data_IF_199603850425
#
_entry.id   IF_199603850425
#
_cell.length_a   1.000
_cell.length_b   1.000
_cell.length_c   1.000
_cell.angle_alpha   90.00
_cell.angle_beta   90.00
_cell.angle_gamma   90.00
#
_symmetry.space_group_name_H-M   'P 1'
#
loop_
_entity.id
_entity.type
_entity.pdbx_description
1 polymer ?
#
# COMPACT_ATOMS: atom_id res chain seq x y z
N UNK A 1 19.17 -8.63 -23.22
CA UNK A 1 18.07 -8.40 -22.90
C UNK A 1 17.40 -8.37 -22.18
N UNK A 2 16.76 -7.32 -21.82
CA UNK A 2 15.48 -7.38 -20.47
C UNK A 2 14.10 -8.47 -20.44
N UNK A 3 14.42 -9.16 -19.08
CA UNK A 3 13.79 -10.55 -19.14
C UNK A 3 12.70 -10.23 -17.83
N UNK A 4 13.33 -9.18 -17.43
CA UNK A 4 13.02 -9.17 -15.70
C UNK A 4 11.53 -7.58 -16.16
N UNK A 5 10.54 -8.05 -16.08
CA UNK A 5 9.65 -7.04 -16.47
C UNK A 5 8.61 -6.67 -15.36
N UNK A 6 9.25 -7.25 -14.31
CA UNK A 6 8.59 -6.73 -12.69
C UNK A 6 9.02 -5.54 -12.24
N UNK A 7 8.20 -4.76 -11.82
CA UNK A 7 7.93 -3.12 -11.92
C UNK A 7 8.54 -3.30 -9.97
N UNK A 8 9.50 -2.79 -9.46
CA UNK A 8 9.97 -2.50 -8.47
C UNK A 8 9.11 -1.15 -7.82
N UNK A 9 8.75 -1.09 -6.45
CA UNK A 9 8.25 -0.12 -5.67
C UNK A 9 9.40 1.13 -5.51
N UNK A 10 9.06 2.36 -6.33
CA UNK A 10 9.74 3.71 -5.56
C UNK A 10 9.26 4.20 -4.77
N UNK A 11 10.47 5.23 -4.53
CA UNK A 11 10.51 6.09 -3.13
C UNK A 11 10.66 7.42 -3.41
N UNK A 12 10.49 8.56 -3.76
CA UNK A 12 10.83 9.98 -4.10
C UNK A 12 11.97 9.78 -5.54
N UNK A 13 11.90 8.27 -6.29
CA UNK A 13 12.42 7.96 -7.37
C UNK A 13 13.72 7.00 -7.47
N UNK A 14 13.88 6.31 -5.78
CA UNK A 14 14.27 5.32 -5.59
C UNK A 14 13.96 4.08 -5.79
N UNK A 15 14.31 3.19 -6.58
CA UNK A 15 13.99 1.47 -5.63
C UNK A 15 13.95 0.99 -4.52
N UNK A 16 12.67 0.61 -4.47
CA UNK A 16 12.80 -0.07 -2.57
C UNK A 16 12.98 -1.28 -2.97
N UNK A 17 13.64 -2.31 -1.98
CA UNK A 17 13.66 -3.67 -1.73
C UNK A 17 13.36 -4.07 -0.51
N UNK A 18 13.14 -3.04 0.53
CA UNK A 18 13.17 -3.47 1.99
C UNK A 18 12.25 -2.31 2.58
N UNK A 19 11.15 -2.24 3.25
CA UNK A 19 11.09 -1.32 4.25
C UNK A 19 11.22 -1.37 6.15
N UNK A 20 11.71 0.24 6.12
CA UNK A 20 12.15 -0.05 7.44
C UNK A 20 11.05 -0.34 8.55
N UNK A 21 12.00 -0.75 9.57
CA UNK A 21 10.81 -1.38 10.36
C UNK A 21 10.27 -0.72 11.60
N UNK A 22 10.30 0.89 11.55
CA UNK A 22 9.09 1.17 12.16
C UNK A 22 8.46 1.81 11.48
N UNK A 23 8.26 1.07 10.31
CA UNK A 23 6.85 1.40 9.35
C UNK A 23 6.18 0.33 9.62
N UNK A 24 4.63 0.72 9.79
CA UNK A 24 3.58 -0.28 9.48
C UNK A 24 2.72 -0.58 8.21
N UNK A 25 2.97 1.00 7.58
CA UNK A 25 2.62 0.70 6.21
C UNK A 25 2.96 2.20 5.60
N UNK A 26 2.18 1.76 3.99
CA UNK A 26 2.80 2.90 2.56
C UNK A 26 1.28 2.92 2.59
N UNK A 27 1.38 4.44 1.96
CA UNK A 27 0.41 5.00 1.04
C UNK A 27 0.68 5.52 -0.23
N UNK A 28 0.23 4.49 -1.37
CA UNK A 28 1.08 4.35 -2.74
C UNK A 28 -0.11 5.23 -3.95
N UNK A 29 0.74 5.41 -5.12
CA UNK A 29 0.17 5.03 -5.80
C UNK A 29 0.29 4.48 -7.67
N UNK A 30 -0.30 3.81 -7.79
CA UNK A 30 -0.13 2.91 -8.92
C UNK A 30 -0.53 3.70 -10.63
N UNK A 31 0.17 3.31 -11.19
CA UNK A 31 -0.06 4.36 -12.26
C UNK A 31 -0.02 3.39 -13.52
N UNK A 32 -1.10 3.32 -14.57
CA UNK A 32 -1.12 2.18 -15.60
C UNK A 32 -0.60 3.66 -16.67
N UNK A 33 0.67 2.81 -17.16
CA UNK A 33 1.38 3.90 -17.76
C UNK A 33 0.68 4.25 -19.70
N UNK A 34 0.17 3.20 -19.69
CA UNK A 34 -0.74 3.18 -21.34
C UNK A 34 -1.63 4.31 -21.29
N UNK A 35 -2.40 4.51 -20.25
CA UNK A 35 -3.63 5.38 -20.79
C UNK A 35 -3.63 6.59 -18.82
N UNK A 36 -2.38 6.07 -18.54
CA UNK A 36 -2.59 7.41 -17.20
C UNK A 36 -3.59 7.37 -16.19
N UNK A 37 -4.13 6.09 -16.60
CA UNK A 37 -4.79 6.30 -15.02
C UNK A 37 -4.27 6.02 -13.45
N UNK A 38 -4.80 6.02 -12.53
CA UNK A 38 -3.91 6.11 -11.54
C UNK A 38 -4.98 5.01 -10.57
N UNK A 39 -4.29 4.73 -9.02
CA UNK A 39 -5.11 4.14 -7.76
C UNK A 39 -3.94 4.82 -7.12
N UNK A 40 -4.98 5.28 -6.41
CA UNK A 40 -4.24 5.56 -4.46
C UNK A 40 -4.52 4.65 -3.69
N UNK A 41 -3.80 3.93 -2.83
CA UNK A 41 -4.18 3.00 -1.55
C UNK A 41 -3.62 3.04 -0.56
N UNK A 42 -3.41 2.23 0.09
CA UNK A 42 -2.47 2.11 1.27
C UNK A 42 -2.36 0.29 1.36
N UNK A 43 -1.11 0.08 1.79
CA UNK A 43 -0.64 -1.49 2.13
C UNK A 43 -0.02 -1.43 3.59
N UNK A 44 -0.38 -2.72 4.19
CA UNK A 44 0.30 -3.19 5.68
C UNK A 44 1.88 -3.33 5.32
N UNK A 45 3.12 -3.12 5.70
CA UNK A 45 4.57 -3.43 5.24
C UNK A 45 4.37 -5.08 5.78
N UNK A 46 3.71 -5.24 7.12
CA UNK A 46 3.68 -6.26 7.81
C UNK A 46 2.10 -7.06 8.42
N UNK A 47 2.13 -8.25 8.49
CA UNK A 47 1.04 -8.89 9.27
C UNK A 47 1.60 -9.24 10.57
N UNK A 48 0.58 -9.54 11.53
CA UNK A 48 0.48 -9.56 13.09
C UNK A 48 0.68 -11.12 12.67
N UNK A 49 1.40 -12.24 13.65
CA UNK A 49 0.95 -13.26 13.42
C UNK A 49 1.21 -13.68 15.38
N UNK A 50 0.71 -15.22 15.12
CA UNK A 50 0.77 -15.80 16.71
C UNK A 50 0.77 -17.04 16.62
N UNK A 51 1.82 -17.58 17.36
CA UNK A 51 1.74 -18.98 17.59
C UNK A 51 1.16 -19.51 19.24
N UNK A 52 1.49 -20.85 18.88
CA UNK A 52 0.78 -21.15 20.20
C UNK A 52 1.81 -20.76 21.70
N UNK A 53 0.72 -20.58 22.82
CA UNK A 53 2.14 -20.54 23.91
C UNK A 53 3.31 -21.94 24.10
N UNK A 54 4.12 -21.25 24.38
CA UNK A 54 5.62 -22.24 25.24
C UNK A 54 4.83 -23.19 26.03
N UNK A 55 5.33 -24.19 25.41
CA UNK A 55 4.60 -25.31 27.21
C UNK A 55 5.22 -25.11 28.66
N UNK A 56 4.11 -24.60 29.26
CA UNK A 56 3.78 -24.20 31.11
C UNK A 56 3.84 -22.53 30.88
N UNK A 57 3.14 -21.93 29.80
CA UNK A 57 3.26 -20.28 29.64
C UNK A 57 1.49 -20.29 28.93
N UNK A 58 1.08 -19.22 29.33
CA UNK A 58 -0.57 -19.05 29.73
C UNK A 58 -1.08 -17.92 28.36
N UNK A 59 0.66 -17.14 27.08
CA UNK A 59 0.19 -16.17 26.45
C UNK A 59 1.00 -16.69 25.14
N UNK A 60 -0.36 -16.15 24.14
CA UNK A 60 0.47 -16.39 22.51
C UNK A 60 1.57 -15.78 22.35
N UNK A 61 2.44 -16.20 21.65
CA UNK A 61 3.63 -15.70 21.42
C UNK A 61 3.39 -14.97 19.83
N UNK A 62 3.76 -13.98 19.72
CA UNK A 62 3.20 -12.53 18.57
C UNK A 62 4.66 -12.38 17.87
N UNK A 63 4.55 -12.10 16.91
CA UNK A 63 5.02 -11.70 16.20
C UNK A 63 4.64 -11.27 14.56
N UNK A 64 5.56 -10.55 13.44
CA UNK A 64 5.62 -9.65 12.75
C UNK A 64 6.06 -10.19 11.27
N UNK A 65 5.30 -10.72 10.36
CA UNK A 65 6.01 -11.34 9.26
C UNK A 65 6.08 -9.56 7.93
N UNK A 66 6.69 -9.94 7.04
CA UNK A 66 6.57 -9.23 6.08
C UNK A 66 5.26 -9.51 5.15
N UNK A 67 4.02 -8.60 4.67
CA UNK A 67 3.34 -8.58 4.20
C UNK A 67 3.50 -9.40 2.66
N UNK A 68 2.50 -8.90 1.76
CA UNK A 68 2.99 -9.53 0.23
C UNK A 68 3.18 -8.18 -0.29
N UNK A 69 3.88 -7.42 0.13
CA UNK A 69 4.08 -6.02 -0.25
C UNK A 69 4.52 -5.96 -1.07
N UNK A 70 5.71 -6.66 -1.91
CA UNK A 70 6.29 -6.58 -3.32
C UNK A 70 5.43 -7.47 -4.15
N UNK A 71 4.34 -8.03 -4.29
CA UNK A 71 3.99 -8.48 -5.72
C UNK A 71 2.40 -8.05 -5.31
N UNK A 72 2.14 -6.79 -4.54
CA UNK A 72 0.75 -6.12 -4.38
C UNK A 72 0.80 -4.88 -5.48
N UNK A 73 -0.43 -5.36 -6.45
CA UNK A 73 -0.82 -4.49 -7.61
C UNK A 73 -1.82 -3.54 -7.12
N UNK A 74 -2.52 -3.30 -6.19
CA UNK A 74 -3.63 -2.50 -5.33
C UNK A 74 -5.19 -3.32 -5.40
N UNK A 75 -5.39 -3.30 -4.69
CA UNK A 75 -7.14 -3.77 -4.51
C UNK A 75 -8.29 -3.40 -5.29
N UNK A 76 -7.92 -2.70 -6.14
CA UNK A 76 -8.97 -2.23 -7.00
C UNK A 76 -9.37 -3.34 -7.87
N UNK A 77 -11.14 -3.79 -8.18
CA UNK A 77 -11.14 -4.86 -9.01
C UNK A 77 -10.85 -4.60 -10.65
N UNK A 78 -11.16 -3.12 -11.10
CA UNK A 78 -11.03 -2.55 -12.37
C UNK A 78 -9.28 -2.78 -12.27
N UNK A 79 -8.86 -2.21 -12.09
CA UNK A 79 -7.16 -2.32 -11.69
C UNK A 79 -6.42 -3.49 -12.13
N UNK A 80 -6.69 -4.71 -11.09
CA UNK A 80 -6.32 -6.00 -11.36
C UNK A 80 -6.99 -6.66 -12.62
N UNK A 81 -7.86 -6.25 -13.00
CA UNK A 81 -8.23 -6.63 -14.35
C UNK A 81 -7.36 -6.42 -15.71
N UNK A 82 -7.38 -4.73 -15.44
CA UNK A 82 -6.43 -4.25 -15.97
C UNK A 82 -4.89 -4.88 -16.42
N UNK A 83 -3.91 -4.87 -14.92
CA UNK A 83 -2.44 -5.63 -14.63
C UNK A 83 -2.68 -6.79 -15.25
N UNK A 84 -3.61 -7.78 -15.28
CA UNK A 84 -3.54 -8.70 -15.63
C UNK A 84 -3.64 -8.92 -17.46
N UNK A 85 -4.29 -7.77 -17.75
CA UNK A 85 -5.08 -7.56 -19.12
C UNK A 85 -3.81 -7.47 -19.87
N UNK A 86 -2.82 -6.05 -19.46
CA UNK A 86 -1.92 -5.15 -19.85
C UNK A 86 -0.64 -5.44 -19.76
N UNK A 87 -0.41 -6.28 -18.56
CA UNK A 87 0.82 -6.40 -18.14
C UNK A 87 1.57 -5.76 -16.81
N UNK A 88 2.03 -6.35 -15.82
CA UNK A 88 2.67 -5.51 -14.61
C UNK A 88 3.80 -4.69 -14.99
N UNK A 89 4.44 -4.85 -16.20
CA UNK A 89 5.37 -4.31 -16.21
C UNK A 89 5.09 -2.49 -17.16
N UNK A 90 4.31 -2.71 -17.37
CA UNK A 90 3.03 -1.24 -17.94
C UNK A 90 2.71 -0.37 -16.33
N UNK A 91 2.84 -0.84 -15.85
CA UNK A 91 2.29 -0.34 -14.11
C UNK A 91 3.13 -0.02 -13.46
N UNK A 92 3.64 1.43 -13.57
CA UNK A 92 4.56 1.70 -11.79
C UNK A 92 4.04 2.03 -10.67
N UNK A 93 4.60 1.64 -9.64
CA UNK A 93 4.19 1.54 -8.54
C UNK A 93 4.86 2.80 -7.11
N UNK A 94 4.18 3.24 -6.83
CA UNK A 94 5.28 4.46 -5.94
C UNK A 94 4.62 4.71 -4.50
N UNK A 95 5.55 4.57 -3.63
CA UNK A 95 5.25 4.83 -2.66
C UNK A 95 5.42 6.63 -2.37
N UNK A 96 4.28 6.61 -1.80
CA UNK A 96 3.84 8.46 -1.14
C UNK A 96 4.57 8.89 -0.09
N UNK A 97 4.04 8.24 1.00
CA UNK A 97 4.26 8.37 2.44
C UNK A 97 4.38 7.31 3.33
N UNK A 98 5.17 7.30 3.98
CA UNK A 98 5.51 5.87 5.17
C UNK A 98 4.94 6.39 6.31
N UNK A 99 4.39 5.58 6.58
CA UNK A 99 3.17 5.71 8.03
C UNK A 99 3.63 4.51 8.84
N UNK A 100 3.42 5.33 10.29
CA UNK A 100 4.55 4.50 11.25
C UNK A 100 2.99 3.97 12.45
N UNK A 101 1.82 4.32 12.17
CA UNK A 101 1.02 3.32 12.80
C UNK A 101 -0.69 3.31 12.13
N UNK A 102 -1.40 2.34 12.40
CA UNK A 102 -2.46 2.28 11.54
C UNK A 102 -3.63 3.41 11.21
N UNK A 103 -3.64 3.98 12.00
CA UNK A 103 -4.30 5.63 11.97
C UNK A 103 -3.62 6.39 10.96
N UNK A 104 -1.90 6.60 11.23
CA UNK A 104 -1.49 7.75 10.53
C UNK A 104 -1.77 7.06 8.92
N UNK A 105 -1.69 5.59 8.82
CA UNK A 105 -1.91 4.96 7.64
C UNK A 105 -3.19 5.69 6.74
N UNK A 106 -3.96 5.30 7.14
CA UNK A 106 -5.78 5.15 7.29
C UNK A 106 -6.24 7.02 7.01
N UNK A 107 -5.58 7.69 7.80
CA UNK A 107 -5.69 9.17 7.53
C UNK A 107 -5.19 9.85 6.64
N UNK A 108 -4.14 9.66 6.20
CA UNK A 108 -2.80 9.75 5.17
C UNK A 108 -4.00 9.28 3.68
N UNK A 109 -4.49 8.35 3.64
CA UNK A 109 -4.87 7.31 2.58
C UNK A 109 -5.64 8.18 2.02
N UNK A 110 -7.04 8.52 3.07
CA UNK A 110 -8.25 9.35 2.74
C UNK A 110 -7.27 10.78 2.19
N UNK A 111 -7.14 11.32 3.06
CA UNK A 111 -6.18 12.77 2.70
C UNK A 111 -5.99 12.89 1.31
N UNK A 112 -5.12 11.67 0.91
CA UNK A 112 -4.61 12.15 -0.57
C UNK A 112 -5.71 11.52 -1.24
N UNK A 113 -6.78 10.64 -1.10
CA UNK A 113 -7.66 10.59 -1.87
C UNK A 113 -8.60 11.61 -2.28
N UNK A 114 -8.87 12.45 -1.14
CA UNK A 114 -9.82 13.77 -1.31
C UNK A 114 -8.93 14.75 -1.74
N UNK A 115 -7.36 14.96 -1.66
CA UNK A 115 -6.80 16.05 -2.35
C UNK A 115 -6.66 15.66 -3.79
N UNK A 116 -6.02 14.51 -4.01
CA UNK A 116 -6.32 14.12 -5.03
C UNK A 116 -7.97 13.96 -6.34
N UNK A 117 -9.30 13.81 -5.84
CA UNK A 117 -10.49 13.93 -6.20
C UNK A 117 -10.76 12.85 -6.98
N UNK A 118 -10.51 11.99 -6.21
CA UNK A 118 -10.12 10.34 -7.05
C UNK A 118 -11.77 9.87 -7.58
N UNK A 119 -12.61 10.40 -6.82
CA UNK A 119 -13.74 9.94 -6.96
C UNK A 119 -14.46 10.49 -8.09
N UNK A 120 -14.19 12.00 -8.44
CA UNK A 120 -14.69 12.89 -9.52
C UNK A 120 -13.97 12.97 -10.81
N UNK A 121 -12.82 11.92 -10.90
CA UNK A 121 -12.04 11.63 -12.34
C UNK A 121 -12.28 10.48 -12.82
N UNK A 122 -12.06 10.49 -14.05
CA UNK A 122 -11.98 9.38 -14.71
C UNK A 122 -10.53 8.94 -14.66
N UNK A 123 -9.46 9.41 -14.74
CA UNK A 123 -8.23 9.03 -14.65
C UNK A 123 -7.78 8.44 -13.18
N UNK A 124 -8.98 7.78 -12.27
CA UNK A 124 -8.36 6.97 -11.00
C UNK A 124 -9.97 5.81 -11.00
N UNK A 125 -8.91 4.82 -10.62
CA UNK A 125 -9.41 3.81 -10.58
C UNK A 125 -9.94 3.50 -9.46
N UNK A 126 -9.82 4.54 -8.26
CA UNK A 126 -11.03 4.50 -6.96
C UNK A 126 -12.22 4.42 -7.26
N UNK A 127 -12.71 3.69 -6.75
CA UNK A 127 -14.72 3.74 -6.46
C UNK A 127 -14.91 4.12 -5.43
N UNK A 128 -14.49 4.27 -4.50
CA UNK A 128 -15.05 4.49 -2.61
C UNK A 128 -13.60 5.39 -2.66
N UNK A 129 -14.08 5.42 -0.89
CA UNK A 129 -12.96 6.45 -0.31
C UNK A 129 -13.82 6.06 1.06
N UNK A 130 -12.75 5.40 2.07
CA UNK A 130 -13.70 4.77 3.57
C UNK A 130 -12.26 5.81 4.67
N UNK A 131 -13.30 6.24 5.48
CA UNK A 131 -12.27 6.90 6.78
C UNK A 131 -12.88 6.70 7.80
N UNK A 132 -12.30 5.99 8.93
CA UNK A 132 -12.49 5.91 9.93
C UNK A 132 -11.20 6.19 11.05
N UNK A 133 -10.96 7.62 11.60
CA UNK A 133 -9.70 7.63 12.17
C UNK A 133 -9.75 8.53 13.16
N UNK A 134 -8.95 8.62 14.45
CA UNK A 134 -9.16 9.00 15.35
C UNK A 134 -8.02 10.02 15.32
N UNK A 135 -7.86 11.16 16.47
CA UNK A 135 -6.50 11.54 16.95
C UNK A 135 -5.45 10.83 16.87
N UNK A 136 -5.71 9.89 18.11
CA UNK A 136 -5.17 9.22 18.70
C UNK A 136 -3.90 8.60 17.68
N UNK A 137 -2.59 8.25 17.68
CA UNK A 137 -1.78 8.22 16.95
C UNK A 137 -1.55 9.01 15.56
N UNK A 138 -1.75 9.79 15.76
CA UNK A 138 -1.68 10.94 14.69
C UNK A 138 -0.51 11.73 15.12
N UNK A 139 0.24 11.91 14.55
CA UNK A 139 1.42 12.85 15.10
C UNK A 139 0.64 14.08 14.22
N UNK A 140 0.67 15.29 15.73
CA UNK A 140 0.35 16.83 16.08
C UNK A 140 1.82 17.58 15.12
N UNK A 141 1.84 18.50 14.47
CA UNK A 141 3.09 19.41 13.91
C UNK A 141 2.42 20.79 14.81
#
# INVERSE_FOLDING_TARGET
MALNTKMHWTYQGKEITTIPEDIVGFVYLITNTTNGRKYVGKKLARFKRSRPPLKGRKNKRRYKVDSDWQDYYGSSDDLTIDVKKIGKEKFTREILFWCRSKAELSYVEAREQFARKVLESNDYYNGHIRVRVHGKGIIKS
#
